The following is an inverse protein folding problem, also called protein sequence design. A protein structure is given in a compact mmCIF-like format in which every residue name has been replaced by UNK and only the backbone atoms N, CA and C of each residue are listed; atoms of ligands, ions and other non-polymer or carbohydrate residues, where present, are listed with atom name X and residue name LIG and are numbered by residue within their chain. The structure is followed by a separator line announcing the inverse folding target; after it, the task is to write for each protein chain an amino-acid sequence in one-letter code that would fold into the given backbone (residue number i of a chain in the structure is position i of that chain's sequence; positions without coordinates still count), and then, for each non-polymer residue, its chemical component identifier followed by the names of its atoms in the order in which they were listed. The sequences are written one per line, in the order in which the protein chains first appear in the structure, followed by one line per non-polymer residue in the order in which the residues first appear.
data_IF_687336455690
#
_entry.id   IF_687336455690
#
_cell.length_a   1.000
_cell.length_b   1.000
_cell.length_c   1.000
_cell.angle_alpha   90.00
_cell.angle_beta   90.00
_cell.angle_gamma   90.00
#
_symmetry.space_group_name_H-M   'P 1'
#
loop_
_entity.id
_entity.type
_entity.pdbx_description
1 polymer ?
#
# COMPACT_ATOMS: atom_id res chain seq x y z
N UNK A 1 14.14 17.37 3.05
CA UNK A 1 12.76 16.96 3.36
C UNK A 1 12.62 16.05 1.95
N UNK A 2 12.31 14.62 2.65
CA UNK A 2 12.31 13.28 1.20
C UNK A 2 11.53 13.97 0.59
N UNK A 3 11.06 13.79 -0.66
CA UNK A 3 9.63 13.52 -1.78
C UNK A 3 9.38 12.29 -0.96
N UNK A 4 8.01 11.87 -0.83
CA UNK A 4 7.43 10.76 -0.44
C UNK A 4 6.73 10.63 -1.62
N UNK A 5 6.80 9.27 -1.84
CA UNK A 5 5.96 8.45 -3.02
C UNK A 5 4.47 8.38 -2.62
N UNK A 6 4.45 8.36 -1.66
CA UNK A 6 2.79 8.61 -1.01
C UNK A 6 2.57 9.47 -0.03
N UNK A 7 1.23 10.05 0.20
CA UNK A 7 1.04 11.39 1.11
C UNK A 7 -0.24 10.64 2.04
N UNK A 8 0.00 11.00 3.06
CA UNK A 8 -1.23 10.18 4.44
C UNK A 8 -2.27 10.52 3.84
N UNK A 9 -2.19 11.91 3.36
CA UNK A 9 -4.06 12.38 3.49
C UNK A 9 -4.41 11.21 2.15
N UNK A 10 -3.66 10.74 0.95
CA UNK A 10 -3.86 10.01 -0.32
C UNK A 10 -4.50 8.46 0.25
N UNK A 11 -4.28 8.15 1.41
CA UNK A 11 -4.43 6.73 1.86
C UNK A 11 -5.77 7.42 2.67
N UNK A 12 -6.42 8.36 3.07
CA UNK A 12 -7.15 8.39 4.20
C UNK A 12 -8.24 8.83 3.26
N UNK A 13 -8.58 9.44 2.26
CA UNK A 13 -9.02 10.40 1.42
C UNK A 13 -9.42 10.15 0.15
N UNK A 14 -8.32 9.00 -0.55
CA UNK A 14 -8.48 8.40 -1.95
C UNK A 14 -9.46 8.22 -2.38
N UNK A 15 -10.82 8.24 -2.20
CA UNK A 15 -11.63 7.84 -2.90
C UNK A 15 -12.25 6.32 -2.55
N UNK A 16 -12.09 6.04 -4.16
CA UNK A 16 -12.52 4.30 -4.74
C UNK A 16 -11.04 3.95 -4.01
N UNK A 17 -9.93 3.60 -4.23
CA UNK A 17 -8.98 3.42 -3.45
C UNK A 17 -8.66 3.04 -2.02
N UNK A 18 -9.26 3.38 -1.40
CA UNK A 18 -8.97 3.39 -0.15
C UNK A 18 -9.29 2.24 0.32
N UNK A 19 -7.98 2.12 1.13
CA UNK A 19 -7.62 0.55 1.75
C UNK A 19 -8.19 0.77 3.18
N UNK A 20 -9.71 -0.42 3.46
CA UNK A 20 -9.74 -0.49 4.80
C UNK A 20 -8.70 -0.93 5.87
N UNK A 21 -8.56 -1.12 7.07
CA UNK A 21 -10.03 -0.14 8.11
C UNK A 21 -9.59 1.08 8.16
N UNK A 22 -9.20 2.02 7.57
CA UNK A 22 -9.50 3.65 7.78
C UNK A 22 -10.45 3.96 7.51
N UNK A 23 -11.04 5.01 7.90
CA UNK A 23 -12.12 5.98 7.93
C UNK A 23 -11.75 7.04 6.89
N UNK A 24 -12.41 7.89 6.42
CA UNK A 24 -12.34 9.91 6.19
C UNK A 24 -11.95 10.41 7.67
N UNK A 25 -12.03 9.95 8.34
CA UNK A 25 -11.98 10.89 9.48
C UNK A 25 -10.67 10.83 10.36
N UNK A 26 -10.21 9.81 10.29
CA UNK A 26 -9.05 9.24 10.37
C UNK A 26 -7.67 10.09 10.45
N UNK A 27 -6.67 10.67 11.31
CA UNK A 27 -6.40 11.25 11.39
C UNK A 27 -4.71 11.43 10.19
N UNK A 28 -4.55 11.92 9.20
CA UNK A 28 -3.46 11.61 8.22
C UNK A 28 -2.57 11.87 8.87
N UNK A 29 -2.15 13.18 9.84
CA UNK A 29 -0.95 13.06 10.48
C UNK A 29 -0.24 11.78 11.89
N UNK A 30 -1.11 11.11 11.91
CA UNK A 30 -0.49 9.74 12.19
C UNK A 30 0.16 8.85 11.27
N UNK A 31 -0.11 8.81 10.44
CA UNK A 31 0.29 8.34 9.54
C UNK A 31 1.84 9.14 8.67
N UNK A 32 2.03 9.92 9.04
CA UNK A 32 2.93 10.73 8.41
C UNK A 32 4.18 10.57 8.39
N UNK A 33 5.10 10.04 10.00
CA UNK A 33 5.84 9.42 10.90
C UNK A 33 6.35 7.47 9.69
N UNK A 34 5.41 7.06 9.78
CA UNK A 34 5.42 5.75 8.93
C UNK A 34 6.12 5.81 7.48
N UNK A 35 5.37 6.96 6.95
CA UNK A 35 5.51 6.68 4.97
C UNK A 35 6.88 6.34 4.69
N UNK A 36 7.90 6.89 5.33
CA UNK A 36 9.28 6.49 5.02
C UNK A 36 9.30 4.95 5.03
N UNK A 37 9.29 4.56 6.49
CA UNK A 37 9.57 3.04 6.72
C UNK A 37 8.62 2.26 6.01
N UNK A 38 7.42 2.47 5.52
CA UNK A 38 6.40 1.69 5.30
C UNK A 38 7.03 1.58 3.59
N UNK A 39 7.49 2.55 2.79
CA UNK A 39 7.88 2.89 1.61
C UNK A 39 9.36 1.97 1.36
N UNK A 40 10.21 2.02 2.26
CA UNK A 40 11.39 1.15 2.11
C UNK A 40 11.52 -0.17 2.44
N UNK A 41 10.22 -0.48 3.72
CA UNK A 41 10.06 -1.65 3.68
C UNK A 41 9.47 -2.84 2.72
N UNK A 42 8.17 -2.25 2.35
CA UNK A 42 7.00 -2.90 1.15
C UNK A 42 7.29 -2.31 -0.06
N UNK A 43 7.90 -1.27 -0.48
CA UNK A 43 7.84 -0.89 -1.99
C UNK A 43 9.61 -1.68 -2.62
N UNK A 44 10.49 -0.35 -1.54
CA UNK A 44 11.56 -0.56 -2.36
C UNK A 44 12.74 -1.56 -2.52
N UNK A 45 12.19 -2.69 -1.55
CA UNK A 45 12.40 -4.44 -2.06
C UNK A 45 11.86 -4.80 -2.47
N UNK A 46 11.00 -4.89 -3.00
CA UNK A 46 9.83 -5.26 -4.02
C UNK A 46 10.02 -5.09 -5.91
N UNK A 47 10.38 -3.58 -5.99
CA UNK A 47 10.15 -3.12 -7.43
C UNK A 47 11.91 -2.60 -7.14
N UNK A 48 12.80 -2.90 -6.48
CA UNK A 48 14.09 -2.19 -6.85
C UNK A 48 14.15 -0.71 -6.04
N UNK A 49 15.18 -0.15 -5.57
CA UNK A 49 15.36 1.28 -5.75
C UNK A 49 15.45 2.14 -6.99
N UNK A 50 16.50 1.98 -7.69
CA UNK A 50 16.01 2.71 -9.03
C UNK A 50 14.88 2.97 -9.06
N UNK A 51 14.14 2.26 -9.49
CA UNK A 51 12.80 2.28 -10.16
C UNK A 51 11.96 2.79 -9.45
N UNK A 52 11.95 3.05 -8.01
CA UNK A 52 11.23 3.79 -6.91
C UNK A 52 11.49 5.07 -6.76
N UNK A 53 12.67 5.45 -7.39
CA UNK A 53 12.97 7.08 -6.95
C UNK A 53 12.70 7.29 -8.43
N UNK A 54 12.83 6.93 -9.52
CA UNK A 54 12.16 7.08 -10.73
C UNK A 54 10.03 7.45 -10.65
N UNK A 55 9.55 6.78 -9.95
CA UNK A 55 8.50 6.57 -9.70
C UNK A 55 7.91 8.04 -8.66
N UNK A 56 8.88 8.24 -8.00
CA UNK A 56 8.48 10.07 -7.05
C UNK A 56 8.90 10.52 -8.20
N UNK A 57 10.02 10.67 -8.72
CA UNK A 57 10.41 11.43 -9.50
C UNK A 57 8.78 12.46 -10.77
N UNK A 58 8.23 11.12 -11.16
CA UNK A 58 7.32 10.97 -12.65
C UNK A 58 5.79 10.97 -12.17
N UNK A 59 5.71 11.02 -10.53
CA UNK A 59 4.46 11.51 -9.50
C UNK A 59 3.88 12.99 -9.59
N UNK A 60 2.81 13.15 -10.02
CA UNK A 60 1.96 14.45 -9.91
C UNK A 60 2.49 15.16 -8.64
N UNK A 61 2.43 16.51 -8.70
CA UNK A 61 2.97 17.42 -7.35
C UNK A 61 1.38 17.50 -6.27
N UNK A 62 0.60 17.25 -6.90
CA UNK A 62 -0.73 17.41 -6.06
C UNK A 62 -1.13 16.20 -5.56
N UNK A 63 -2.58 16.24 -4.56
CA UNK A 63 -2.86 14.87 -4.12
C UNK A 63 -3.54 14.46 -5.08
N UNK A 64 -3.27 13.40 -4.82
CA UNK A 64 -4.04 11.79 -5.76
C UNK A 64 -5.53 11.84 -4.96
N UNK A 65 -6.66 11.78 -6.44
CA UNK A 65 -8.19 11.79 -5.88
C UNK A 65 -8.75 11.25 -7.21
N UNK A 66 -9.60 9.67 -6.89
CA UNK A 66 -9.73 8.81 -7.70
C UNK A 66 -11.65 9.13 -7.50
N UNK A 67 -11.65 9.67 -6.55
CA UNK A 67 -12.99 10.04 -7.15
C UNK A 67 -13.97 10.87 -7.83
N UNK A 68 -14.44 10.02 -8.59
CA UNK A 68 -15.48 10.94 -10.03
C UNK A 68 -16.25 11.91 -9.19
N UNK A 69 -17.00 11.80 -8.39
CA UNK A 69 -17.95 12.56 -7.62
C UNK A 69 -17.50 14.15 -6.94
N UNK A 70 -16.03 14.21 -6.58
CA UNK A 70 -15.20 15.16 -6.38
C UNK A 70 -14.03 15.67 -7.18
N UNK A 71 -14.38 16.50 -8.35
CA UNK A 71 -13.54 16.96 -9.97
C UNK A 71 -12.93 17.87 -8.53
N UNK A 72 -11.45 18.29 -9.01
CA UNK A 72 -10.68 17.40 -10.41
C UNK A 72 -10.17 15.75 -9.66
N UNK A 73 -10.35 15.37 -10.92
CA UNK A 73 -9.82 13.58 -10.65
C UNK A 73 -8.31 14.40 -10.56
N UNK A 74 -7.55 13.99 -10.23
CA UNK A 74 -6.10 13.91 -9.80
C UNK A 74 -5.59 12.60 -9.98
N UNK A 75 -4.84 12.22 -11.22
CA UNK A 75 -4.15 10.82 -11.64
C UNK A 75 -2.88 11.09 -10.78
N UNK A 76 -2.48 9.47 -10.22
CA UNK A 76 -0.85 10.08 -10.19
C UNK A 76 -0.40 9.96 -11.02
N UNK A 77 0.01 9.02 -12.33
CA UNK A 77 1.34 9.44 -13.29
C UNK A 77 0.20 9.98 -14.68
N UNK A 78 0.00 11.21 -14.85
CA UNK A 78 -0.74 12.11 -16.06
C UNK A 78 -0.11 11.95 -17.16
N UNK A 79 1.12 11.58 -17.13
CA UNK A 79 2.13 11.73 -18.47
C UNK A 79 2.26 10.01 -18.70
N UNK A 80 2.21 9.36 -17.75
CA UNK A 80 2.77 7.87 -18.46
C UNK A 80 1.95 7.03 -18.03
N UNK A 81 1.30 5.94 -18.87
CA UNK A 81 -0.16 5.52 -18.97
C UNK A 81 0.46 4.09 -18.38
N UNK A 82 1.39 3.32 -18.45
CA UNK A 82 2.11 2.10 -17.87
C UNK A 82 2.21 2.86 -16.54
N UNK A 83 2.64 3.31 -15.56
CA UNK A 83 2.89 3.60 -14.40
C UNK A 83 1.18 3.68 -13.52
N UNK A 84 0.60 4.30 -14.41
CA UNK A 84 -0.82 4.32 -14.21
C UNK A 84 -1.41 3.23 -13.74
N UNK A 85 -1.28 2.25 -15.10
CA UNK A 85 -1.45 0.65 -14.92
C UNK A 85 -1.41 -0.08 -13.82
N UNK A 86 0.03 0.26 -13.45
CA UNK A 86 0.73 -0.36 -12.15
C UNK A 86 0.33 0.03 -10.94
N UNK A 87 0.47 1.23 -10.80
CA UNK A 87 -0.33 1.42 -9.76
C UNK A 87 -1.60 1.35 -9.26
N UNK A 88 -2.67 0.96 -10.27
CA UNK A 88 -3.94 0.83 -10.55
C UNK A 88 -4.42 -0.46 -10.08
N UNK A 89 -3.83 -1.68 -11.33
CA UNK A 89 -4.44 -2.57 -11.78
C UNK A 89 -3.37 -3.58 -11.30
N UNK A 90 -1.81 -3.37 -11.08
CA UNK A 90 -0.66 -3.86 -10.44
C UNK A 90 -1.08 -3.78 -9.28
N UNK A 91 -2.08 -3.05 -8.69
CA UNK A 91 -2.41 -2.76 -7.06
C UNK A 91 -0.85 -2.13 -5.97
N UNK A 92 0.03 -1.84 -6.94
CA UNK A 92 0.79 -1.10 -5.93
C UNK A 92 0.79 0.25 -4.85
N UNK A 93 -0.43 0.85 -5.34
CA UNK A 93 -1.52 1.60 -4.15
C UNK A 93 -1.71 0.62 -3.03
N UNK A 94 -2.69 -0.47 -3.38
CA UNK A 94 -2.61 -0.92 -2.18
C UNK A 94 -2.08 -1.50 -1.38
N UNK A 95 -0.63 -2.28 -1.81
CA UNK A 95 0.41 -2.58 -1.08
C UNK A 95 0.85 -1.71 -0.03
N UNK A 96 1.06 -0.18 -0.46
CA UNK A 96 1.63 0.60 0.24
C UNK A 96 1.05 1.37 1.48
N UNK A 97 -0.64 1.51 0.55
CA UNK A 97 -1.31 1.85 1.86
C UNK A 97 -1.72 0.37 2.94
N UNK A 98 -1.32 -0.58 2.73
CA UNK A 98 -1.95 -1.85 4.18
C UNK A 98 -0.90 -1.67 4.56
N UNK A 99 0.74 -1.57 3.88
CA UNK A 99 2.17 -1.58 4.67
C UNK A 99 1.75 -0.61 5.72
N UNK A 100 1.62 1.25 5.48
CA UNK A 100 1.59 2.04 6.18
C UNK A 100 0.51 1.70 7.18
N UNK A 101 -0.45 1.49 6.81
CA UNK A 101 -1.37 1.10 8.30
C UNK A 101 -0.84 0.05 9.30
N UNK A 102 0.04 -1.05 8.14
CA UNK A 102 0.59 -1.77 9.86
C UNK A 102 2.00 -1.61 10.19
N UNK A 103 2.75 -0.83 9.92
CA UNK A 103 3.56 0.03 10.76
C UNK A 103 3.23 1.17 11.81
N UNK A 104 2.23 2.16 11.16
CA UNK A 104 1.50 2.90 11.83
C UNK A 104 0.26 2.00 13.31
N UNK A 105 -0.06 0.72 12.97
CA UNK A 105 -0.94 0.56 13.76
C UNK A 105 -0.57 0.01 15.36
N UNK A 106 0.42 -0.25 15.15
CA UNK A 106 0.99 -0.56 16.67
C UNK A 106 1.08 0.79 17.99
N UNK A 107 1.25 2.00 16.76
CA UNK A 107 2.21 3.29 17.60
C UNK A 107 0.68 4.46 17.83
N UNK A 108 -0.63 3.79 16.51
CA UNK A 108 -1.78 4.74 16.75
C UNK A 108 -2.34 4.49 18.24
N UNK A 109 -2.16 3.41 18.83
CA UNK A 109 -2.54 2.89 20.12
C UNK A 109 -2.62 3.32 21.20
N UNK A 110 -1.11 3.57 21.46
CA UNK A 110 -0.26 3.94 22.14
C UNK A 110 0.57 5.45 22.21
N UNK A 111 -0.22 6.48 22.68
CA UNK A 111 0.83 7.90 23.02
C UNK A 111 1.65 8.12 24.11
N UNK A 112 2.74 8.21 23.77
CA UNK A 112 3.69 8.53 25.02
C UNK A 112 3.61 10.15 25.31
N UNK A 113 2.91 10.83 26.58
CA UNK A 113 3.12 11.91 26.86
C UNK A 113 4.05 12.02 28.55
N UNK A 114 4.43 13.17 28.75
CA UNK A 114 5.02 13.53 29.70
C UNK A 114 4.47 13.15 31.23
N UNK A 115 3.38 12.76 31.05
CA UNK A 115 2.15 11.57 32.10
C UNK A 115 2.50 9.93 32.04
N UNK A 116 3.16 9.44 30.84
CA UNK A 116 3.52 8.50 30.47
C UNK A 116 2.86 7.32 29.51
N UNK A 117 2.68 6.43 29.21
CA UNK A 117 2.09 6.07 28.30
C UNK A 117 0.55 5.76 28.23
N UNK A 118 -0.08 6.18 27.47
CA UNK A 118 -1.78 6.55 27.58
C UNK A 118 -2.44 5.45 26.39
N UNK A 119 -3.34 4.90 26.65
CA UNK A 119 -4.66 4.77 25.40
C UNK A 119 -5.42 5.94 25.50
N UNK A 120 -5.90 6.26 24.46
CA UNK A 120 -6.75 7.25 24.02
C UNK A 120 -7.97 6.54 23.70
N UNK A 121 -8.88 6.79 24.41
CA UNK A 121 -10.28 6.37 24.17
C UNK A 121 -11.31 7.38 23.44
N UNK A 122 -12.40 7.25 22.89
CA UNK A 122 -13.07 8.06 22.23
C UNK A 122 -14.61 8.13 22.97
N UNK A 123 -15.34 9.16 23.49
CA UNK A 123 -16.54 8.76 24.02
C UNK A 123 -17.38 7.82 23.46
N UNK A 124 -17.29 7.14 22.58
CA UNK A 124 -18.35 6.09 22.26
C UNK A 124 -17.60 5.26 21.12
N UNK A 125 -16.22 4.81 21.31
CA UNK A 125 -15.43 3.80 21.00
C UNK A 125 -14.95 2.99 22.16
N UNK A 126 -15.39 1.35 22.10
CA UNK A 126 -14.17 0.48 22.74
C UNK A 126 -12.93 0.28 22.26
N UNK A 127 -11.72 0.49 23.05
CA UNK A 127 -10.85 -0.19 22.46
C UNK A 127 -10.67 -1.59 22.17
N UNK A 128 -10.25 -1.79 21.11
CA UNK A 128 -9.63 -2.96 20.90
C UNK A 128 -9.15 -3.92 21.71
N UNK A 129 -9.49 -5.20 21.79
CA UNK A 129 -8.54 -6.18 22.86
C UNK A 129 -7.24 -6.38 21.83
N UNK A 130 -6.48 -6.93 22.79
CA UNK A 130 -5.33 -7.48 22.47
C UNK A 130 -5.30 -8.82 21.36
N UNK A 131 -6.11 -9.75 21.52
CA UNK A 131 -7.07 -10.68 20.26
C UNK A 131 -6.88 -10.23 19.37
N UNK A 132 -8.11 -9.16 19.13
CA UNK A 132 -8.30 -8.46 18.06
C UNK A 132 -7.73 -7.87 17.03
N UNK A 133 -6.68 -6.75 18.11
CA UNK A 133 -5.10 -6.66 17.44
C UNK A 133 -4.34 -7.55 16.84
N UNK A 134 -4.10 -8.84 17.79
CA UNK A 134 -3.58 -9.70 16.81
C UNK A 134 -4.00 -9.91 15.59
N UNK A 135 -5.48 -10.56 15.61
CA UNK A 135 -6.25 -11.06 14.32
C UNK A 135 -6.09 -10.04 13.28
N UNK A 136 -6.29 -9.06 13.69
CA UNK A 136 -6.03 -7.33 12.46
C UNK A 136 -4.53 -7.49 11.80
N UNK A 137 -3.52 -7.56 12.73
CA UNK A 137 -2.37 -7.65 12.26
C UNK A 137 -2.21 -8.87 11.64
N UNK A 138 -2.28 -9.80 11.58
CA UNK A 138 -2.28 -11.41 10.50
C UNK A 138 -2.92 -10.96 9.52
N UNK A 139 -4.09 -10.67 9.45
CA UNK A 139 -4.82 -10.12 8.54
C UNK A 139 -4.37 -8.90 7.74
N UNK A 140 -3.50 -8.22 7.84
CA UNK A 140 -2.66 -6.81 7.63
C UNK A 140 -1.53 -7.92 6.40
N UNK A 141 -0.93 -8.50 7.18
CA UNK A 141 0.12 -9.48 6.92
C UNK A 141 -0.27 -10.34 5.66
N UNK A 142 -1.54 -11.20 6.08
CA UNK A 142 -1.75 -11.97 4.87
C UNK A 142 -2.10 -11.24 3.66
N UNK A 143 -2.75 -9.97 3.66
CA UNK A 143 -3.04 -8.85 2.60
C UNK A 143 -1.81 -8.75 1.86
N UNK A 144 -0.62 -8.19 2.77
CA UNK A 144 0.18 -7.52 2.36
C UNK A 144 1.13 -9.00 1.65
N UNK A 145 1.28 -10.06 1.72
CA UNK A 145 2.00 -11.07 1.13
C UNK A 145 1.56 -11.40 -0.19
N UNK A 146 0.08 -11.57 0.12
CA UNK A 146 -0.81 -11.42 -1.82
C UNK A 146 -0.59 -10.43 -2.34
N UNK A 147 -0.77 -9.21 -2.11
CA UNK A 147 -0.40 -8.15 -2.96
C UNK A 147 1.11 -7.45 -3.10
N UNK A 148 2.47 -7.94 -2.53
CA UNK A 148 3.37 -7.83 -2.84
C UNK A 148 3.53 -9.35 -3.88
N UNK A 149 2.84 -10.83 -3.75
CA UNK A 149 2.71 -11.55 -4.79
C UNK A 149 1.90 -10.95 -6.28
N UNK A 150 0.85 -10.27 -6.18
CA UNK A 150 0.46 -9.94 -7.54
C UNK A 150 1.27 -8.66 -7.90
N UNK A 151 1.61 -7.94 -7.39
CA UNK A 151 2.44 -6.65 -8.03
C UNK A 151 3.51 -7.24 -8.53
N UNK A 152 4.53 -7.98 -7.81
CA UNK A 152 5.80 -8.72 -8.70
C UNK A 152 4.71 -9.43 -9.91
N UNK A 153 3.87 -10.12 -10.22
CA UNK A 153 3.13 -11.11 -10.96
C UNK A 153 3.00 -10.18 -12.51
N UNK A 154 2.58 -8.84 -11.83
CA UNK A 154 2.24 -7.73 -12.54
C UNK A 154 3.36 -7.49 -13.29
N UNK A 155 4.36 -7.10 -12.73
CA UNK A 155 5.54 -6.45 -13.21
C UNK A 155 6.23 -7.07 -14.14
N UNK A 156 6.55 -8.98 -13.61
CA UNK A 156 6.63 -10.28 -14.23
C UNK A 156 5.98 -10.48 -15.79
N UNK A 157 5.09 -9.99 -15.64
CA UNK A 157 4.41 -10.32 -16.92
C UNK A 157 4.59 -9.19 -18.12
N UNK A 158 4.66 -7.73 -17.63
CA UNK A 158 4.55 -6.64 -18.03
C UNK A 158 6.00 -6.26 -18.18
N UNK A 159 7.04 -6.68 -18.34
CA UNK A 159 8.54 -6.33 -18.02
C UNK A 159 8.81 -5.89 -19.20
N UNK A 160 8.63 -5.55 -20.03
CA UNK A 160 8.82 -5.12 -21.16
C UNK A 160 9.10 -3.27 -21.24
N UNK A 161 7.99 -3.06 -20.43
CA UNK A 161 7.30 -2.03 -20.09
C UNK A 161 7.92 -1.20 -19.02
N UNK A 162 8.52 -1.99 -17.95
CA UNK A 162 9.17 -1.64 -16.99
C UNK A 162 10.33 -1.46 -16.77
N UNK A 163 11.61 -2.31 -17.44
CA UNK A 163 12.52 -1.72 -17.59
C UNK A 163 13.93 -0.58 -17.97
N UNK A 164 12.73 -0.10 -18.64
CA UNK A 164 13.00 1.39 -19.27
C UNK A 164 13.12 2.29 -17.94
N UNK A 165 12.38 2.00 -16.80
CA UNK A 165 12.97 2.96 -15.31
C UNK A 165 13.59 1.99 -14.35
N UNK A 166 14.37 1.36 -14.63
CA UNK A 166 15.75 0.47 -14.13
C UNK A 166 14.90 -1.09 -13.08
N UNK A 167 14.02 -1.70 -13.96
CA UNK A 167 12.82 -2.47 -13.22
C UNK A 167 14.20 -3.67 -13.72
N UNK A 168 14.33 -4.85 -12.63
CA UNK A 168 15.56 -5.79 -13.53
C UNK A 168 14.73 -6.95 -12.88
N UNK A 169 14.18 -7.53 -14.13
CA UNK A 169 13.28 -8.62 -14.25
C UNK A 169 14.15 -9.93 -14.04
N UNK A 170 15.61 -10.19 -13.85
CA UNK A 170 16.75 -10.97 -13.75
C UNK A 170 16.42 -11.71 -11.80
N UNK A 171 16.17 -10.09 -11.15
CA UNK A 171 16.30 -10.27 -9.93
C UNK A 171 15.45 -10.53 -9.12
N UNK A 172 13.67 -10.60 -9.90
CA UNK A 172 12.65 -10.68 -8.97
C UNK A 172 12.11 -11.53 -9.88
N UNK A 173 11.88 -11.74 -11.16
CA UNK A 173 11.02 -12.98 -11.74
C UNK A 173 11.77 -14.31 -12.22
N UNK A 174 11.62 -15.10 -11.14
CA UNK A 174 11.75 -16.40 -11.01
C UNK A 174 10.62 -16.64 -12.53
N UNK A 175 11.04 -17.43 -13.56
CA UNK A 175 10.61 -18.13 -14.30
C UNK A 175 9.07 -18.31 -14.89
N UNK A 176 8.56 -16.60 -15.28
CA UNK A 176 7.07 -16.60 -15.19
C UNK A 176 6.26 -18.00 -15.43
N UNK A 177 6.79 -18.78 -16.13
CA UNK A 177 6.00 -20.50 -16.28
C UNK A 177 5.59 -21.23 -15.56
N UNK A 178 6.15 -20.81 -13.92
CA UNK A 178 5.92 -21.59 -13.24
C UNK A 178 4.57 -21.09 -12.21
N UNK A 179 4.13 -19.64 -11.97
CA UNK A 179 3.23 -19.52 -11.21
C UNK A 179 2.30 -19.24 -11.97
N UNK A 180 1.61 -19.10 -13.14
CA UNK A 180 0.68 -19.02 -13.73
C UNK A 180 -0.08 -20.25 -13.25
N UNK A 181 0.35 -21.58 -12.57
CA UNK A 181 -0.07 -23.07 -12.69
C UNK A 181 -0.52 -23.20 -11.16
N UNK A 182 0.30 -21.66 -10.50
CA UNK A 182 -0.07 -22.01 -8.49
C UNK A 182 -1.61 -20.85 -8.61
N UNK A 183 -1.96 -20.46 -9.66
CA UNK A 183 -3.05 -19.60 -8.80
C UNK A 183 -4.44 -20.42 -9.33
N UNK A 184 -4.13 -21.07 -10.32
CA UNK A 184 -5.53 -21.81 -11.23
C UNK A 184 -5.67 -23.21 -10.05
N UNK A 185 -4.31 -23.78 -9.81
CA UNK A 185 -4.70 -25.29 -8.99
C UNK A 185 -5.00 -24.65 -7.40
N UNK A 186 -5.20 -23.41 -6.67
CA UNK A 186 -5.37 -23.26 -5.51
C UNK A 186 -7.28 -22.35 -5.38
N UNK A 187 -7.68 -22.28 -6.59
CA UNK A 187 -8.82 -22.02 -6.31
C UNK A 187 -9.82 -22.95 -6.08
N UNK A 188 -9.75 -23.51 -4.90
CA UNK A 188 -10.71 -24.39 -4.47
C UNK A 188 -11.03 -24.04 -2.73
N UNK A 189 -11.31 -22.66 -2.42
CA UNK A 189 -12.02 -22.85 -1.00
C UNK A 189 -12.65 -23.30 -0.68
N UNK A 190 -12.90 -24.51 0.00
CA UNK A 190 -14.63 -24.98 0.68
C UNK A 190 -14.93 -23.85 0.46
N UNK A 191 -16.48 -23.70 0.04
CA UNK A 191 -17.42 -23.52 0.14
C UNK A 191 -18.29 -23.79 1.70
N UNK A 192 -18.60 -23.46 2.96
CA UNK A 192 -19.11 -23.75 4.01
C UNK A 192 -20.70 -23.29 3.26
N UNK A 193 -21.47 -24.27 3.53
CA UNK A 193 -22.33 -24.51 3.42
C UNK A 193 -23.04 -24.28 4.99
#
# INVERSE_FOLDING_TARGET
MGNTFIRAREIVTGGFLRVAPVDTQYDPTLLGPYIDLAESKYIRDIIGREFFEELKVKRTPNDISYNPAYPPLQIMFPSDPALEALFIEGKLFNLIAWGLINESLPHTHFQMTSMGVQTPTSLNANAAQGNEMRYLADRLKDNITFLTKEVQFYLCENKELYTVYGFKPEDYCDDCSKLKNRFQNNSTLPIWY
#
